data_IF_130251012126
#
_entry.id   IF_130251012126
#
_cell.length_a   1.000
_cell.length_b   1.000
_cell.length_c   1.000
_cell.angle_alpha   90.00
_cell.angle_beta   90.00
_cell.angle_gamma   90.00
#
_symmetry.space_group_name_H-M   'P 1'
#
loop_
_entity.id
_entity.type
_entity.pdbx_description
1 polymer ?
#
# COMPACT_ATOMS: atom_id res chain seq x y z
N UNK A 1 29.68 -13.66 -24.54
CA UNK A 1 28.23 -12.55 -23.73
C UNK A 1 27.75 -12.22 -25.33
N UNK A 2 26.51 -12.40 -25.59
CA UNK A 2 25.55 -12.00 -26.15
C UNK A 2 24.84 -10.29 -25.74
N UNK A 3 26.01 -9.81 -26.38
CA UNK A 3 25.09 -8.34 -25.43
C UNK A 3 24.13 -7.96 -26.08
N UNK A 4 23.26 -7.99 -25.68
CA UNK A 4 21.75 -7.43 -26.02
C UNK A 4 21.88 -5.90 -26.82
N UNK A 5 21.80 -5.83 -27.81
CA UNK A 5 21.58 -4.80 -28.97
C UNK A 5 21.04 -4.10 -28.53
N UNK A 6 21.69 -2.18 -28.71
CA UNK A 6 20.90 -1.16 -28.11
C UNK A 6 20.11 -1.06 -28.67
N UNK A 7 18.89 -1.51 -29.90
CA UNK A 7 18.07 -1.68 -30.34
C UNK A 7 16.89 -2.04 -29.43
N UNK A 8 17.18 -3.64 -29.12
CA UNK A 8 16.66 -4.14 -28.35
C UNK A 8 15.98 -3.65 -26.85
N UNK A 9 17.26 -3.57 -25.66
CA UNK A 9 17.63 -2.48 -25.02
C UNK A 9 16.66 -1.46 -24.72
N UNK A 10 16.31 -0.93 -25.85
CA UNK A 10 15.71 0.34 -26.38
C UNK A 10 14.65 0.09 -26.13
N UNK A 11 13.70 -0.70 -26.68
CA UNK A 11 12.38 -1.40 -27.05
C UNK A 11 12.24 -2.01 -25.74
N UNK A 12 12.52 -2.33 -24.69
CA UNK A 12 12.18 -3.26 -24.13
C UNK A 12 11.91 -2.19 -23.06
N UNK A 13 12.76 -1.09 -23.16
CA UNK A 13 12.87 0.38 -21.86
C UNK A 13 11.71 0.95 -21.94
N UNK A 14 11.43 1.65 -23.63
CA UNK A 14 10.74 2.29 -24.05
C UNK A 14 9.05 1.50 -23.90
N UNK A 15 8.89 0.36 -23.63
CA UNK A 15 7.86 -0.44 -23.79
C UNK A 15 7.60 -0.60 -22.11
N UNK A 16 8.48 -1.13 -21.39
CA UNK A 16 7.96 -1.14 -19.67
C UNK A 16 7.71 0.15 -19.05
N UNK A 17 8.37 1.55 -19.74
CA UNK A 17 8.19 2.87 -19.41
C UNK A 17 7.36 2.79 -19.96
N UNK A 18 6.33 3.09 -20.60
CA UNK A 18 5.36 3.20 -21.78
C UNK A 18 4.07 2.51 -20.68
N UNK A 19 3.83 1.52 -20.76
CA UNK A 19 3.28 0.43 -19.84
C UNK A 19 3.06 0.90 -18.27
N UNK A 20 3.84 1.31 -17.55
CA UNK A 20 4.36 1.68 -16.06
C UNK A 20 3.76 3.32 -15.87
N UNK A 21 4.06 3.79 -16.47
CA UNK A 21 3.20 5.07 -16.70
C UNK A 21 1.34 5.02 -17.27
N UNK A 22 1.24 4.33 -18.31
CA UNK A 22 -0.45 4.29 -18.02
C UNK A 22 -0.72 3.39 -17.21
N UNK A 23 -0.20 3.06 -16.58
CA UNK A 23 -1.40 1.91 -15.52
C UNK A 23 -1.07 3.34 -13.79
N UNK A 24 0.12 3.63 -14.11
CA UNK A 24 0.24 4.79 -12.86
C UNK A 24 -0.76 5.46 -12.86
N UNK A 25 -0.81 6.15 -13.59
CA UNK A 25 -2.20 6.80 -14.17
C UNK A 25 -2.93 6.96 -13.75
N UNK A 26 -3.46 5.65 -13.94
CA UNK A 26 -5.00 5.44 -13.53
C UNK A 26 -5.11 4.77 -12.17
N UNK A 27 -3.87 4.27 -11.08
CA UNK A 27 -4.00 4.00 -10.06
C UNK A 27 -3.63 5.04 -9.19
N UNK A 28 -2.83 5.84 -9.77
CA UNK A 28 -3.32 7.42 -9.33
C UNK A 28 -4.45 7.80 -8.73
N UNK A 29 -5.53 8.28 -10.15
CA UNK A 29 -6.41 8.47 -10.25
C UNK A 29 -7.84 7.93 -8.98
N UNK A 30 -7.53 6.43 -9.19
CA UNK A 30 -8.25 5.57 -8.28
C UNK A 30 -8.27 5.72 -6.91
N UNK A 31 -6.74 5.49 -6.62
CA UNK A 31 -6.61 5.55 -5.78
C UNK A 31 -6.83 7.16 -5.03
N UNK A 32 -6.05 8.35 -5.46
CA UNK A 32 -6.67 9.14 -4.83
C UNK A 32 -8.49 9.39 -4.94
N UNK A 33 -9.21 9.53 -5.73
CA UNK A 33 -10.65 9.28 -5.55
C UNK A 33 -11.15 8.00 -4.02
N UNK A 34 -10.42 7.53 -3.90
CA UNK A 34 -10.73 6.56 -2.87
C UNK A 34 -10.62 7.04 -1.60
N UNK A 35 -9.49 7.75 -1.88
CA UNK A 35 -8.83 8.12 -0.06
C UNK A 35 -9.22 10.12 -0.11
N UNK A 36 -9.84 10.27 -0.82
CA UNK A 36 -10.14 11.98 -0.90
C UNK A 36 -11.59 12.16 0.14
N UNK A 37 -12.02 11.46 0.30
CA UNK A 37 -13.32 11.73 1.36
C UNK A 37 -12.48 11.47 3.03
N UNK A 38 -11.76 11.18 2.96
CA UNK A 38 -11.13 11.14 4.30
C UNK A 38 -9.87 12.50 4.36
N UNK A 39 -9.64 13.21 3.54
CA UNK A 39 -8.69 14.20 3.40
C UNK A 39 -7.32 13.67 3.49
N UNK A 40 -6.95 12.70 2.62
CA UNK A 40 -5.96 12.21 2.69
C UNK A 40 -5.64 12.56 1.03
N UNK A 41 -3.91 12.79 1.20
CA UNK A 41 -3.35 12.57 -0.29
C UNK A 41 -2.92 10.79 -0.28
N UNK A 42 -2.37 10.76 -1.80
CA UNK A 42 -1.65 9.38 -1.64
C UNK A 42 -0.45 9.47 -1.01
N UNK A 43 0.66 9.93 -1.01
CA UNK A 43 1.73 10.25 -0.31
C UNK A 43 1.41 9.78 1.57
N UNK A 44 0.17 11.13 1.92
CA UNK A 44 -0.36 10.75 3.48
C UNK A 44 -1.02 9.15 3.40
N UNK A 45 -1.40 8.70 2.98
CA UNK A 45 -2.05 7.20 3.12
C UNK A 45 -1.00 6.33 2.92
N UNK A 46 -0.02 6.38 2.41
CA UNK A 46 0.72 5.64 2.00
C UNK A 46 1.41 5.63 3.40
N UNK A 47 2.41 6.75 4.26
CA UNK A 47 3.01 6.69 4.77
C UNK A 47 2.19 6.31 6.45
N UNK A 48 0.76 6.96 6.96
CA UNK A 48 -0.37 5.84 7.42
C UNK A 48 -0.05 4.28 7.40
N UNK A 49 -0.22 4.19 6.52
CA UNK A 49 0.61 2.26 5.52
C UNK A 49 1.43 1.97 6.28
N UNK A 50 2.32 2.27 5.80
CA UNK A 50 4.00 2.15 6.34
C UNK A 50 4.67 2.01 8.00
N UNK A 51 3.91 2.90 8.40
CA UNK A 51 3.64 3.16 10.02
C UNK A 51 3.35 2.60 10.74
N UNK A 52 1.90 1.86 10.18
CA UNK A 52 1.21 0.71 10.78
C UNK A 52 1.86 -0.50 11.08
N UNK A 53 2.64 -0.77 9.69
CA UNK A 53 3.70 -2.03 9.37
C UNK A 53 4.77 -2.11 10.19
N UNK A 54 5.17 -0.93 10.04
CA UNK A 54 6.45 -0.72 10.56
C UNK A 54 6.42 -0.32 12.30
N UNK A 55 7.09 -0.61 13.04
CA UNK A 55 6.63 -0.54 14.45
C UNK A 55 7.80 0.47 14.81
N UNK A 56 7.80 1.47 14.06
CA UNK A 56 8.53 2.49 14.20
C UNK A 56 9.48 2.87 12.87
N UNK A 57 9.46 3.52 12.03
CA UNK A 57 9.71 3.54 11.08
C UNK A 57 10.62 5.28 11.03
N UNK A 58 11.54 5.24 10.38
CA UNK A 58 12.46 6.29 10.50
C UNK A 58 11.84 7.28 8.80
N UNK A 59 12.39 8.45 8.32
CA UNK A 59 11.81 9.17 7.45
C UNK A 59 12.18 8.66 6.38
N UNK A 60 13.85 8.06 6.64
CA UNK A 60 14.38 7.66 5.29
C UNK A 60 13.85 6.24 5.26
N UNK A 61 13.47 5.40 5.84
CA UNK A 61 12.32 4.02 5.86
C UNK A 61 11.18 4.56 4.96
N UNK A 62 10.04 5.10 5.70
CA UNK A 62 8.97 5.94 4.55
C UNK A 62 9.84 6.56 3.45
N UNK A 63 10.67 7.06 3.31
CA UNK A 63 10.89 7.68 1.80
C UNK A 63 11.00 6.30 0.79
N UNK A 64 12.13 5.03 1.62
CA UNK A 64 12.67 4.20 0.96
C UNK A 64 11.32 3.52 0.16
N UNK A 65 10.47 3.00 1.38
CA UNK A 65 9.25 1.78 1.17
C UNK A 65 8.15 2.93 0.88
N UNK A 66 7.77 3.84 0.75
CA UNK A 66 6.70 4.68 0.06
C UNK A 66 7.27 5.40 -1.30
N UNK A 67 8.32 5.03 -2.16
CA UNK A 67 9.12 5.63 -3.14
C UNK A 67 9.02 6.96 -3.31
N UNK A 68 9.33 7.55 -2.72
CA UNK A 68 9.15 9.18 -2.34
C UNK A 68 10.22 10.03 -2.26
N UNK A 69 10.90 11.06 -2.49
CA UNK A 69 11.78 12.01 -1.49
C UNK A 69 11.67 11.78 -0.46
N UNK A 70 12.91 12.06 0.00
CA UNK A 70 13.08 12.25 1.35
C UNK A 70 12.22 13.41 1.88
N UNK A 71 12.20 14.29 1.23
CA UNK A 71 11.44 15.78 1.60
C UNK A 71 10.14 15.54 1.53
N UNK A 72 9.43 14.42 1.11
CA UNK A 72 8.23 14.87 0.89
C UNK A 72 7.78 13.55 1.99
N UNK A 73 8.23 12.97 2.50
CA UNK A 73 8.37 11.79 3.16
C UNK A 73 8.64 12.96 4.77
N UNK A 74 9.25 13.46 4.91
CA UNK A 74 9.11 14.34 6.09
C UNK A 74 8.43 15.08 6.29
N UNK A 75 8.05 16.21 5.40
CA UNK A 75 6.79 17.35 5.05
C UNK A 75 4.98 16.72 5.30
N UNK A 76 5.09 15.37 4.80
CA UNK A 76 3.53 14.64 5.36
C UNK A 76 3.72 13.87 6.23
N UNK A 77 4.55 13.52 6.65
CA UNK A 77 4.78 13.13 8.00
C UNK A 77 4.50 14.13 9.17
N UNK A 78 5.20 15.17 9.06
CA UNK A 78 4.88 16.53 9.95
C UNK A 78 3.03 17.06 9.92
N UNK A 79 3.22 16.98 8.95
CA UNK A 79 1.57 17.20 8.57
C UNK A 79 0.80 16.40 9.41
N UNK A 80 0.60 15.09 9.09
CA UNK A 80 -0.26 13.96 9.69
C UNK A 80 0.00 13.96 11.50
N UNK A 81 1.27 14.69 11.99
CA UNK A 81 1.40 14.53 13.17
C UNK A 81 0.86 15.93 14.01
N UNK A 82 1.09 16.99 12.89
CA UNK A 82 -0.33 18.01 13.14
C UNK A 82 -1.34 17.71 13.17
N UNK A 83 -1.93 16.46 12.52
CA UNK A 83 -3.23 16.42 12.21
C UNK A 83 -3.82 15.50 14.05
N UNK A 84 -2.29 14.84 14.22
CA UNK A 84 -2.72 14.13 15.75
C UNK A 84 -2.61 12.41 15.28
N UNK A 85 -2.57 12.17 13.89
CA UNK A 85 -2.40 10.23 13.27
C UNK A 85 -0.94 9.90 13.24
N UNK A 86 0.06 10.66 13.38
CA UNK A 86 1.58 10.35 14.11
C UNK A 86 2.15 11.19 15.14
N UNK A 87 2.90 10.38 15.31
CA UNK A 87 4.00 11.02 16.67
C UNK A 87 4.79 10.53 16.31
N UNK A 88 6.60 11.37 16.37
CA UNK A 88 7.63 11.02 16.74
C UNK A 88 8.31 11.22 17.57
N UNK A 89 9.30 10.09 18.16
CA UNK A 89 9.90 9.85 19.28
C UNK A 89 10.83 8.91 18.42
N UNK A 90 12.17 9.47 19.73
CA UNK A 90 13.25 8.57 20.08
C UNK A 90 13.19 6.86 21.00
N UNK A 91 14.02 6.47 20.35
CA UNK A 91 14.40 4.71 20.84
C UNK A 91 15.40 5.13 22.01
N UNK A 92 15.32 4.46 22.93
CA UNK A 92 15.97 4.65 24.31
C UNK A 92 17.34 3.87 23.48
N UNK A 93 17.53 2.78 22.99
CA UNK A 93 18.41 2.18 22.88
C UNK A 93 18.95 3.25 21.28
N UNK A 94 18.63 3.74 20.53
CA UNK A 94 19.09 4.75 19.36
C UNK A 94 18.32 6.11 19.70
N UNK A 95 19.07 6.93 20.37
CA UNK A 95 19.21 8.37 20.15
C UNK A 95 19.47 9.06 18.99
N UNK A 96 20.03 9.00 17.88
CA UNK A 96 20.29 9.41 16.94
C UNK A 96 19.02 9.64 15.89
N UNK A 97 18.32 8.45 15.47
CA UNK A 97 17.18 8.42 14.84
C UNK A 97 16.13 8.94 15.42
N UNK A 98 15.03 9.74 14.83
CA UNK A 98 13.86 9.80 15.00
C UNK A 98 12.80 8.67 14.46
N UNK A 99 12.15 8.63 14.97
CA UNK A 99 10.89 7.44 14.84
C UNK A 99 9.76 7.63 14.65
N UNK A 100 9.23 7.32 13.50
CA UNK A 100 7.58 7.73 13.32
C UNK A 100 6.69 6.81 13.46
N UNK A 101 5.44 6.71 14.45
CA UNK A 101 4.49 5.95 14.95
C UNK A 101 3.36 6.21 14.91
N UNK A 102 2.28 5.06 14.14
CA UNK A 102 0.95 5.45 13.96
C UNK A 102 0.52 5.34 15.35
N UNK A 103 -0.68 6.98 15.44
CA UNK A 103 -1.49 7.36 16.68
C UNK A 103 -2.56 5.98 16.36
N UNK A 104 -3.43 6.07 17.41
CA UNK A 104 -4.89 5.22 17.85
C UNK A 104 -5.78 5.72 16.94
N UNK A 105 -5.89 7.47 16.63
CA UNK A 105 -6.34 8.11 15.34
C UNK A 105 -6.16 7.38 14.52
N UNK A 106 -4.53 8.00 13.73
CA UNK A 106 -4.25 7.21 12.58
C UNK A 106 -4.78 5.93 12.24
N UNK A 107 -3.92 4.86 13.14
CA UNK A 107 -4.65 3.66 12.86
C UNK A 107 -6.28 3.53 12.38
N UNK A 108 -6.89 4.10 13.26
CA UNK A 108 -8.53 4.49 13.03
C UNK A 108 -9.05 4.93 11.57
N UNK A 109 -8.77 5.73 11.24
CA UNK A 109 -8.19 6.88 9.81
C UNK A 109 -7.90 5.61 8.69
N UNK A 110 -6.44 4.75 8.90
CA UNK A 110 -6.51 3.73 8.11
C UNK A 110 -7.46 2.66 8.07
N UNK A 111 -7.78 2.52 8.95
CA UNK A 111 -9.26 1.30 9.32
C UNK A 111 -10.48 1.51 8.04
N UNK A 112 -10.53 3.22 8.05
CA UNK A 112 -11.93 3.70 7.65
C UNK A 112 -11.83 3.57 6.60
N UNK A 113 -10.35 3.86 5.89
CA UNK A 113 -10.26 4.01 4.81
C UNK A 113 -10.33 2.74 3.95
N UNK A 114 -9.83 1.68 4.66
CA UNK A 114 -9.73 0.08 4.14
C UNK A 114 -11.48 -0.46 3.91
N UNK A 115 -12.31 -0.15 5.08
CA UNK A 115 -13.67 -0.17 4.97
C UNK A 115 -14.82 0.25 4.28
N UNK A 116 -13.96 1.44 3.74
CA UNK A 116 -14.64 2.20 2.46
C UNK A 116 -14.32 2.11 1.32
N UNK A 117 -13.26 0.79 1.18
CA UNK A 117 -12.99 0.93 -0.35
C UNK A 117 -13.89 0.31 -1.26
N UNK A 118 -14.18 0.25 -2.21
CA UNK A 118 -15.47 0.24 -3.50
C UNK A 118 -14.59 -0.34 -4.43
N UNK A 119 -14.59 -1.93 -4.72
CA UNK A 119 -14.14 -2.52 -5.83
C UNK A 119 -14.76 -2.26 -7.33
N UNK A 120 -16.36 -1.61 -7.31
CA UNK A 120 -16.67 -1.06 -8.22
C UNK A 120 -16.34 0.49 -8.88
N UNK A 121 -15.17 0.98 -8.35
CA UNK A 121 -14.72 2.74 -8.55
C UNK A 121 -12.78 1.88 -8.97
N UNK A 122 -12.99 0.41 -8.90
CA UNK A 122 -11.31 0.22 -9.09
C UNK A 122 -11.07 0.09 -10.45
N UNK A 123 -10.43 0.60 -11.65
CA UNK A 123 -10.36 0.38 -13.02
C UNK A 123 -9.33 -0.63 -13.43
N UNK A 124 -8.02 -0.96 -12.72
CA UNK A 124 -7.35 -1.74 -12.46
C UNK A 124 -8.10 -3.01 -12.29
N UNK A 125 -8.86 -3.19 -10.91
CA UNK A 125 -9.87 -4.55 -10.91
C UNK A 125 -10.34 -4.76 -11.68
N UNK A 126 -11.46 -4.01 -12.38
CA UNK A 126 -12.18 -4.03 -13.54
C UNK A 126 -11.61 -4.48 -15.30
N UNK A 127 -10.08 -4.12 -15.15
CA UNK A 127 -9.60 -4.27 -16.23
C UNK A 127 -9.01 -5.36 -16.58
N UNK A 128 -8.95 -6.10 -14.70
CA UNK A 128 -8.03 -7.79 -14.76
C UNK A 128 -9.64 -8.57 -14.73
N UNK A 129 -10.73 -8.19 -14.55
CA UNK A 129 -11.59 -9.26 -14.53
C UNK A 129 -11.56 -9.98 -15.58
N UNK A 130 -11.36 -9.91 -17.17
CA UNK A 130 -11.74 -10.69 -18.23
C UNK A 130 -10.54 -12.20 -17.82
N UNK A 131 -9.46 -11.32 -17.31
CA UNK A 131 -7.88 -12.29 -17.01
C UNK A 131 -8.44 -13.60 -15.71
N UNK A 132 -8.69 -13.09 -14.77
CA UNK A 132 -9.46 -13.75 -13.83
C UNK A 132 -10.69 -14.80 -14.35
N UNK A 133 -11.75 -14.57 -15.52
CA UNK A 133 -12.12 -15.44 -16.04
C UNK A 133 -11.61 -16.36 -16.85
N UNK A 134 -10.36 -16.19 -17.49
CA UNK A 134 -10.27 -17.01 -18.60
C UNK A 134 -8.73 -17.76 -17.52
N UNK A 135 -8.25 -17.15 -16.47
CA UNK A 135 -6.69 -18.16 -15.40
C UNK A 135 -7.53 -18.62 -14.46
N UNK A 136 -8.76 -18.53 -13.51
CA UNK A 136 -9.54 -18.53 -12.55
C UNK A 136 -8.82 -17.68 -11.41
N UNK A 137 -7.55 -16.64 -11.61
CA UNK A 137 -6.79 -16.04 -10.75
C UNK A 137 -6.63 -14.69 -11.28
N UNK A 138 -6.32 -13.76 -10.57
CA UNK A 138 -5.77 -12.43 -11.04
C UNK A 138 -4.44 -12.68 -11.42
N UNK A 139 -4.01 -11.93 -12.29
CA UNK A 139 -3.14 -11.88 -12.61
C UNK A 139 -2.11 -11.50 -11.96
N UNK A 140 -0.81 -12.67 -11.82
CA UNK A 140 0.43 -12.27 -10.78
C UNK A 140 1.20 -11.46 -11.84
N UNK A 141 2.30 -11.03 -11.22
CA UNK A 141 3.65 -10.18 -12.65
C UNK A 141 4.90 -10.85 -11.27
N UNK A 142 5.28 -11.54 -11.30
CA UNK A 142 6.44 -12.12 -10.70
C UNK A 142 7.60 -11.82 -11.14
N UNK A 143 7.33 -11.56 -12.47
CA UNK A 143 8.86 -10.61 -13.30
C UNK A 143 8.68 -9.39 -13.37
N UNK A 144 8.10 -8.69 -12.88
CA UNK A 144 8.14 -7.37 -12.33
C UNK A 144 8.36 -7.39 -11.37
N UNK A 145 7.80 -8.47 -10.19
CA UNK A 145 8.44 -8.30 -8.70
C UNK A 145 9.70 -8.54 -8.68
N UNK A 146 10.74 -9.41 -9.27
CA UNK A 146 12.20 -9.59 -9.60
C UNK A 146 12.81 -8.74 -10.25
N UNK A 147 12.26 -7.73 -11.23
CA UNK A 147 12.79 -6.54 -11.55
C UNK A 147 13.53 -5.13 -10.55
N UNK A 148 11.92 -5.21 -9.48
CA UNK A 148 11.95 -4.07 -8.24
C UNK A 148 12.77 -4.89 -7.29
N UNK A 149 13.21 -6.08 -7.05
CA UNK A 149 13.82 -6.88 -6.20
C UNK A 149 15.07 -6.84 -6.51
N UNK A 150 15.56 -6.33 -7.63
CA UNK A 150 16.99 -6.30 -8.38
C UNK A 150 17.48 -4.80 -7.94
N UNK A 151 16.52 -3.73 -8.09
CA UNK A 151 16.70 -2.41 -7.88
C UNK A 151 16.57 -2.28 -7.00
N UNK A 152 15.54 -2.27 -5.91
CA UNK A 152 15.35 -1.88 -4.50
C UNK A 152 16.30 -2.66 -3.03
N UNK A 153 16.37 -3.93 -3.49
CA UNK A 153 16.51 -4.86 -2.58
C UNK A 153 15.67 -5.83 -1.79
N UNK A 154 16.14 -6.75 -1.23
CA UNK A 154 15.09 -8.41 -0.85
C UNK A 154 14.42 -7.37 0.44
N UNK A 155 15.00 -6.39 1.02
CA UNK A 155 14.25 -6.16 2.39
C UNK A 155 13.09 -5.06 1.68
N UNK A 156 13.12 -4.54 0.72
CA UNK A 156 12.15 -3.47 -0.06
C UNK A 156 10.77 -4.60 -0.21
N UNK A 157 11.66 -6.04 -0.59
CA UNK A 157 10.05 -6.61 -1.50
C UNK A 157 9.89 -7.40 -0.32
N UNK A 158 10.60 -7.78 0.24
CA UNK A 158 9.92 -8.74 2.15
C UNK A 158 8.70 -8.07 2.86
N UNK A 159 9.16 -6.21 3.24
CA UNK A 159 8.30 -5.56 3.53
C UNK A 159 6.58 -5.60 2.85
N UNK A 160 6.92 -5.34 1.42
CA UNK A 160 6.17 -5.49 0.40
C UNK A 160 5.02 -6.70 0.88
N UNK A 161 5.39 -7.84 0.57
CA UNK A 161 4.76 -9.12 0.77
C UNK A 161 4.48 -9.50 2.12
N UNK A 162 4.97 -9.16 2.93
CA UNK A 162 4.74 -9.61 4.31
C UNK A 162 3.68 -8.30 5.00
N UNK A 163 3.36 -7.06 4.82
CA UNK A 163 2.38 -6.07 4.61
C UNK A 163 1.45 -6.62 3.79
N UNK A 164 1.03 -6.88 3.20
CA UNK A 164 -0.14 -7.93 2.15
C UNK A 164 -0.57 -8.99 3.11
N UNK A 165 0.20 -9.85 3.19
CA UNK A 165 -0.18 -10.94 4.16
C UNK A 165 -0.89 -10.41 5.51
N UNK A 166 -0.17 -9.96 6.43
CA UNK A 166 -0.79 -8.88 7.59
C UNK A 166 -2.13 -8.44 7.28
N UNK A 167 -2.38 -7.66 6.02
CA UNK A 167 -3.67 -6.85 5.84
C UNK A 167 -4.84 -8.16 5.65
N UNK A 168 -4.24 -8.82 4.50
CA UNK A 168 -5.22 -9.98 4.21
C UNK A 168 -6.12 -10.53 4.98
N UNK A 169 -4.88 -10.92 6.68
CA UNK A 169 -5.29 -11.50 7.43
C UNK A 169 -6.16 -10.57 8.37
N UNK A 170 -5.92 -10.13 8.54
CA UNK A 170 -6.57 -8.65 9.36
C UNK A 170 -8.05 -8.73 8.49
N UNK A 171 -7.95 -8.74 7.70
CA UNK A 171 -9.32 -8.69 6.63
C UNK A 171 -10.48 -9.46 6.86
N UNK A 172 -9.16 -10.86 6.87
CA UNK A 172 -9.99 -12.19 7.14
C UNK A 172 -10.63 -12.39 8.24
N UNK A 173 -10.18 -11.79 9.31
CA UNK A 173 -10.67 -11.93 10.86
C UNK A 173 -11.82 -10.82 10.82
N UNK A 174 -11.80 -10.18 10.56
CA UNK A 174 -13.06 -8.83 10.62
C UNK A 174 -13.93 -9.65 9.64
N UNK A 175 -13.90 -9.94 8.19
CA UNK A 175 -15.15 -10.27 7.31
C UNK A 175 -15.96 -11.84 8.69
N UNK A 176 -14.73 -12.50 9.03
CA UNK A 176 -15.75 -13.73 10.09
C UNK A 176 -16.00 -13.28 11.55
N UNK A 177 -15.70 -11.88 12.10
CA UNK A 177 -16.62 -11.51 13.35
C UNK A 177 -18.09 -10.99 12.89
N UNK A 178 -17.73 -10.24 11.42
CA UNK A 178 -19.15 -9.53 10.96
C UNK A 178 -19.71 -10.81 11.07
N UNK A 179 -19.67 -11.99 9.80
CA UNK A 179 -20.91 -12.96 9.32
C UNK A 179 -21.47 -13.59 11.14
N UNK A 180 -20.39 -13.90 12.08
CA UNK A 180 -21.08 -14.33 13.18
C UNK A 180 -21.75 -13.53 13.87
N UNK A 181 -21.63 -12.12 14.21
CA UNK A 181 -22.72 -11.43 14.50
C UNK A 181 -23.77 -11.38 13.74
N UNK A 182 -23.79 -11.22 12.41
CA UNK A 182 -25.34 -11.60 11.77
C UNK A 182 -25.58 -12.80 11.60
N UNK A 183 -25.08 -13.63 12.56
CA UNK A 183 -26.03 -15.61 12.51
C UNK A 183 -25.95 -14.99 13.93
N UNK A 184 -25.73 -14.42 14.69
CA UNK A 184 -26.37 -14.68 16.10
C UNK A 184 -27.56 -13.86 16.30
N UNK A 185 -27.63 -12.71 15.44
CA UNK A 185 -28.45 -11.63 15.49
C UNK A 185 -29.61 -12.43 14.30
N UNK A 186 -29.88 -13.19 13.65
CA UNK A 186 -31.16 -13.84 12.69
C UNK A 186 -31.37 -14.82 13.91
N UNK A 187 -30.11 -15.67 14.65
CA UNK A 187 -30.59 -16.74 15.50
C UNK A 187 -31.94 -15.87 16.57
N UNK A 188 -31.06 -14.59 16.87
CA UNK A 188 -32.13 -13.98 18.24
C UNK A 188 -33.52 -13.32 17.25
N UNK A 189 -33.64 -12.78 16.33
CA UNK A 189 -35.16 -12.80 15.93
C UNK A 189 -35.98 -13.62 15.08
N UNK A 190 -35.22 -14.93 15.27
CA UNK A 190 -36.26 -16.18 15.17
C UNK A 190 -36.90 -16.86 16.25
N UNK A 191 -36.92 -16.20 17.44
CA UNK A 191 -37.33 -16.62 19.06
C UNK A 191 -38.25 -15.20 19.24
#
# INVERSE_FOLDING_TARGET
EDLLSKRDALMYSYKIGQMSKALWKIVEKDWQNWIKPFGLNINEHHILWIAHYLDGATISDISKYGVMHVSTAFNFSKKLEERGYLTFSKKDDDKRNTYVYITKEGEKLLTETLENYSPKNDSILKGSLPLKSLYGKFPEFPEILSIIREIYGSEFTQLFESSFEQANHSLEQAEQALQSKNEKERILESF
#
